data_IF_922357511654
#
_entry.id   IF_922357511654
#
_cell.length_a   1.000
_cell.length_b   1.000
_cell.length_c   1.000
_cell.angle_alpha   90.00
_cell.angle_beta   90.00
_cell.angle_gamma   90.00
#
_symmetry.space_group_name_H-M   'P 1'
#
loop_
_entity.id
_entity.type
_entity.pdbx_description
1 polymer ?
#
# COMPACT_ATOMS: atom_id res chain seq x y z
N UNK A 1 -0.02 7.54 10.59
CA UNK A 1 -1.15 7.54 10.68
C UNK A 1 -1.96 6.65 10.68
N UNK A 2 -2.77 6.07 11.38
CA UNK A 2 -3.33 4.67 11.59
C UNK A 2 -4.98 5.48 11.08
N UNK A 3 -5.87 4.47 10.13
CA UNK A 3 -6.86 4.90 9.45
C UNK A 3 -8.00 4.88 10.80
N UNK A 4 -8.67 6.07 11.23
CA UNK A 4 -9.41 5.94 12.64
C UNK A 4 -10.47 4.83 12.80
N UNK A 5 -10.90 4.16 10.97
CA UNK A 5 -11.94 3.24 11.36
C UNK A 5 -11.28 1.59 11.64
N UNK A 6 -10.06 1.81 11.54
CA UNK A 6 -9.43 0.72 11.39
C UNK A 6 -9.16 -0.05 12.93
N UNK A 7 -9.19 -1.37 13.45
CA UNK A 7 -9.35 -1.99 14.43
C UNK A 7 -7.65 -1.75 14.74
N UNK A 8 -7.41 -1.13 16.27
CA UNK A 8 -6.35 -1.03 16.78
C UNK A 8 -5.62 -2.14 17.17
N UNK A 9 -4.00 -2.04 17.61
CA UNK A 9 -3.17 -3.28 17.23
C UNK A 9 -2.84 -4.46 16.12
N UNK A 10 -4.35 -4.24 15.17
CA UNK A 10 -4.07 -5.71 14.45
C UNK A 10 -3.01 -4.67 13.68
N UNK A 11 -2.58 -3.79 12.97
CA UNK A 11 -2.07 -3.72 11.75
C UNK A 11 -0.61 -4.16 11.35
N UNK A 12 -0.05 -4.89 11.94
CA UNK A 12 1.46 -5.40 11.65
C UNK A 12 0.87 -6.59 11.25
N UNK A 13 0.47 -7.54 12.16
CA UNK A 13 -0.13 -9.03 11.47
C UNK A 13 -0.58 -9.07 10.33
N UNK A 14 -1.81 -8.08 10.47
CA UNK A 14 -2.63 -7.97 8.98
C UNK A 14 -1.83 -7.48 7.85
N UNK A 15 -1.14 -6.72 8.08
CA UNK A 15 -0.45 -6.09 7.18
C UNK A 15 0.54 -6.99 6.42
N UNK A 16 1.08 -8.45 7.87
CA UNK A 16 2.14 -9.53 7.26
C UNK A 16 1.43 -10.74 6.44
N UNK A 17 -0.03 -10.89 6.83
CA UNK A 17 -0.87 -12.03 6.15
C UNK A 17 -0.80 -11.36 4.94
N UNK A 18 -1.39 -10.09 4.36
CA UNK A 18 -1.98 -9.68 3.16
C UNK A 18 -0.68 -10.07 1.85
N UNK A 19 0.67 -9.69 2.45
CA UNK A 19 1.39 -9.63 1.61
C UNK A 19 1.99 -10.78 1.32
N UNK A 20 1.51 -12.06 3.11
CA UNK A 20 1.65 -13.40 2.54
C UNK A 20 0.74 -14.60 1.79
N UNK A 21 -0.43 -13.82 1.38
CA UNK A 21 -1.64 -14.60 0.93
C UNK A 21 -1.11 -14.13 -0.77
N UNK A 22 -0.31 -12.23 -0.42
CA UNK A 22 -0.34 -11.91 -1.89
C UNK A 22 0.63 -12.62 -2.84
N UNK A 23 1.26 -13.28 -1.99
CA UNK A 23 2.94 -13.86 -2.45
C UNK A 23 2.60 -15.25 -3.48
N UNK A 24 1.78 -15.92 -2.71
CA UNK A 24 1.24 -17.13 -3.50
C UNK A 24 1.04 -17.65 -4.23
N UNK A 25 -0.44 -16.36 -5.35
CA UNK A 25 -0.54 -16.70 -6.86
C UNK A 25 0.38 -15.92 -7.62
N UNK A 26 1.09 -14.94 -6.78
CA UNK A 26 1.73 -13.59 -7.89
C UNK A 26 3.83 -14.07 -8.00
N UNK A 27 3.94 -15.16 -7.06
CA UNK A 27 5.20 -15.27 -7.54
C UNK A 27 5.68 -16.12 -8.44
N UNK A 28 4.94 -17.21 -8.96
CA UNK A 28 5.70 -17.60 -10.06
C UNK A 28 5.45 -17.42 -11.40
N UNK A 29 4.80 -15.78 -11.55
CA UNK A 29 4.50 -14.71 -12.75
C UNK A 29 5.96 -13.94 -12.57
N UNK A 30 6.27 -13.25 -11.40
CA UNK A 30 6.79 -11.95 -10.94
C UNK A 30 7.67 -12.48 -10.19
N UNK A 31 8.18 -13.29 -9.06
CA UNK A 31 8.67 -13.38 -7.82
C UNK A 31 8.41 -12.21 -6.71
N UNK A 32 7.04 -12.00 -6.96
CA UNK A 32 5.86 -11.33 -5.99
C UNK A 32 7.03 -9.93 -5.31
N UNK A 33 7.75 -9.52 -6.18
CA UNK A 33 8.43 -8.34 -5.70
C UNK A 33 7.51 -7.32 -4.77
N UNK A 34 6.80 -6.88 -5.07
CA UNK A 34 5.54 -5.85 -4.40
C UNK A 34 6.19 -4.62 -3.56
N UNK A 35 7.31 -4.06 -4.12
CA UNK A 35 8.18 -3.10 -3.37
C UNK A 35 9.36 -2.92 -4.08
N UNK A 36 9.91 -1.99 -4.58
CA UNK A 36 11.05 -1.16 -5.47
C UNK A 36 11.92 -1.60 -4.60
N UNK A 37 12.33 -1.74 -3.54
CA UNK A 37 13.42 -1.49 -2.39
C UNK A 37 13.69 -3.09 -2.00
N UNK A 38 12.58 -4.18 -2.09
CA UNK A 38 12.80 -5.32 -2.15
C UNK A 38 13.38 -6.43 -3.09
N UNK A 39 12.95 -5.64 -4.60
CA UNK A 39 13.86 -5.61 -5.77
C UNK A 39 15.28 -5.72 -5.76
N UNK A 40 15.20 -4.30 -5.45
CA UNK A 40 16.55 -3.55 -6.03
C UNK A 40 17.40 -3.68 -5.15
N UNK A 41 17.21 -4.18 -3.75
CA UNK A 41 18.47 -4.51 -3.11
C UNK A 41 19.34 -5.52 -3.85
N UNK A 42 18.23 -6.75 -3.65
CA UNK A 42 19.20 -8.40 -3.71
C UNK A 42 19.43 -7.98 -5.58
N UNK A 43 19.27 -6.88 -6.21
CA UNK A 43 19.83 -6.83 -7.83
C UNK A 43 20.87 -6.38 -7.70
N UNK A 44 20.90 -5.16 -7.04
CA UNK A 44 22.22 -4.74 -6.88
C UNK A 44 23.71 -5.03 -6.05
N UNK A 45 23.49 -6.23 -4.65
CA UNK A 45 24.19 -6.95 -4.47
C UNK A 45 24.65 -8.01 -5.39
N UNK A 46 23.73 -8.68 -5.99
CA UNK A 46 23.51 -9.57 -7.24
C UNK A 46 24.89 -8.90 -7.64
N UNK A 47 24.68 -7.50 -8.50
CA UNK A 47 25.41 -7.32 -9.66
C UNK A 47 26.95 -7.27 -8.89
N UNK A 48 27.10 -6.34 -7.59
CA UNK A 48 27.91 -5.96 -7.00
C UNK A 48 28.68 -7.08 -7.08
N UNK A 49 28.32 -8.56 -6.70
CA UNK A 49 28.73 -9.81 -6.40
C UNK A 49 29.13 -10.57 -7.39
N UNK A 50 29.19 -10.00 -9.03
CA UNK A 50 29.62 -10.25 -10.09
C UNK A 50 28.35 -11.22 -10.64
N UNK A 51 27.09 -11.44 -10.29
CA UNK A 51 26.38 -12.10 -10.37
C UNK A 51 25.15 -12.04 -11.67
N UNK A 52 24.03 -12.64 -12.15
CA UNK A 52 23.72 -11.96 -13.41
C UNK A 52 22.70 -11.44 -12.69
N UNK A 53 22.25 -10.51 -13.66
CA UNK A 53 21.10 -9.31 -13.03
C UNK A 53 20.27 -8.95 -14.55
N UNK A 54 19.07 -9.20 -14.64
CA UNK A 54 18.23 -8.71 -15.65
C UNK A 54 17.56 -7.14 -15.24
N UNK A 55 18.83 -6.40 -15.53
CA UNK A 55 18.50 -4.81 -15.29
C UNK A 55 17.26 -3.96 -16.22
N UNK A 56 16.86 -4.63 -17.24
CA UNK A 56 15.76 -4.85 -18.14
C UNK A 56 14.59 -5.18 -17.70
N UNK A 57 14.24 -5.85 -16.44
CA UNK A 57 12.90 -5.66 -15.83
C UNK A 57 12.87 -4.76 -14.68
N UNK A 58 13.72 -4.52 -14.29
CA UNK A 58 13.57 -3.22 -12.91
C UNK A 58 13.13 -2.15 -13.09
N UNK A 59 12.70 -1.18 -14.75
CA UNK A 59 11.82 -0.48 -14.63
C UNK A 59 10.23 -0.98 -14.71
N UNK A 60 9.79 -1.92 -15.06
CA UNK A 60 8.70 -2.32 -14.57
C UNK A 60 8.29 -2.82 -13.50
N UNK A 61 8.94 -3.66 -12.79
CA UNK A 61 9.10 -3.68 -10.60
C UNK A 61 8.68 -2.41 -10.44
N UNK A 62 9.42 -1.12 -10.48
CA UNK A 62 9.22 0.01 -10.15
C UNK A 62 8.20 0.81 -10.67
N UNK A 63 7.98 0.74 -11.82
CA UNK A 63 6.44 1.59 -12.30
C UNK A 63 5.89 1.31 -11.93
N UNK A 64 5.49 -0.21 -12.31
CA UNK A 64 4.12 -0.91 -11.20
C UNK A 64 3.48 -1.46 -10.33
N UNK A 65 4.67 -1.06 -9.67
CA UNK A 65 4.10 -0.90 -7.86
C UNK A 65 4.20 0.54 -7.22
N UNK A 66 4.86 1.44 -7.98
CA UNK A 66 4.43 2.90 -7.80
C UNK A 66 3.08 3.11 -7.75
N UNK A 67 3.03 3.24 -9.43
CA UNK A 67 1.30 3.13 -9.66
C UNK A 67 0.60 2.30 -9.19
N UNK A 68 0.42 1.04 -8.45
CA UNK A 68 -0.54 0.04 -8.13
C UNK A 68 -0.69 0.97 -6.39
N UNK A 69 0.45 1.34 -5.70
CA UNK A 69 0.34 2.36 -4.67
C UNK A 69 -0.35 3.23 -4.80
N UNK A 70 -0.30 3.91 -5.60
CA UNK A 70 -0.90 5.44 -5.84
C UNK A 70 -2.73 5.00 -6.39
N UNK A 71 -2.68 4.25 -6.99
CA UNK A 71 -4.07 3.34 -7.27
C UNK A 71 -5.01 2.75 -6.46
N UNK A 72 -4.19 2.29 -5.37
CA UNK A 72 -4.78 1.29 -4.42
C UNK A 72 -4.91 2.45 -3.50
N UNK A 73 -3.97 3.54 -2.96
CA UNK A 73 -4.50 4.38 -1.94
C UNK A 73 -5.69 5.59 -2.65
N UNK A 74 -5.43 6.03 -4.07
CA UNK A 74 -6.81 6.63 -4.19
C UNK A 74 -8.01 5.81 -4.94
N UNK A 75 -8.04 4.44 -4.91
CA UNK A 75 -9.33 3.94 -5.03
C UNK A 75 -9.98 3.70 -3.31
N UNK A 76 -9.26 3.59 -2.66
CA UNK A 76 -9.31 3.68 -1.20
C UNK A 76 -10.11 5.14 -0.50
N UNK A 77 -9.12 6.10 -0.92
CA UNK A 77 -10.02 7.68 -0.90
C UNK A 77 -11.60 7.41 -1.21
N UNK A 78 -11.54 6.77 -2.24
CA UNK A 78 -12.92 6.57 -2.88
C UNK A 78 -14.18 5.99 -2.68
N UNK A 79 -13.73 5.27 -1.96
CA UNK A 79 -14.34 3.78 -1.87
C UNK A 79 -14.94 3.60 0.06
N UNK A 80 -14.20 4.37 0.49
CA UNK A 80 -13.92 4.31 1.99
C UNK A 80 -14.90 5.16 2.36
N UNK A 81 -15.43 6.32 2.27
CA UNK A 81 -16.45 7.45 2.31
C UNK A 81 -17.66 6.62 2.75
N UNK A 82 -18.25 6.84 4.24
CA UNK A 82 -18.97 6.36 5.03
C UNK A 82 -19.72 7.63 5.40
N UNK A 83 -21.03 6.81 5.73
CA UNK A 83 -22.43 8.24 6.22
C UNK A 83 -21.43 8.57 8.09
N UNK A 84 -20.98 7.93 8.38
CA UNK A 84 -19.96 8.02 9.78
C UNK A 84 -19.14 9.39 9.50
N UNK A 85 -18.45 9.40 8.64
CA UNK A 85 -17.59 11.27 7.86
C UNK A 85 -18.57 11.75 7.37
N UNK A 86 -19.65 11.97 7.26
CA UNK A 86 -20.59 12.95 7.25
C UNK A 86 -21.60 13.56 8.44
N UNK A 87 -21.53 12.31 8.94
CA UNK A 87 -22.52 12.78 10.48
C UNK A 87 -21.53 13.58 11.28
N UNK A 88 -20.19 13.58 12.04
CA UNK A 88 -19.28 14.62 12.32
C UNK A 88 -19.38 15.53 11.86
N UNK A 89 -19.38 16.09 10.81
CA UNK A 89 -19.21 17.05 10.12
C UNK A 89 -20.42 17.98 9.98
N UNK A 90 -21.74 17.53 10.25
CA UNK A 90 -22.71 17.61 10.34
C UNK A 90 -22.69 17.94 12.03
N UNK A 91 -22.64 17.47 12.97
CA UNK A 91 -22.47 17.85 14.23
C UNK A 91 -21.24 19.07 14.40
N UNK A 92 -20.33 19.17 14.11
CA UNK A 92 -19.15 20.05 14.05
C UNK A 92 -20.14 21.67 13.68
N UNK A 93 -20.71 21.76 12.77
CA UNK A 93 -21.28 22.42 11.99
C UNK A 93 -22.51 22.91 12.63
N UNK A 94 -23.43 22.19 13.12
CA UNK A 94 -24.40 22.46 14.13
C UNK A 94 -23.99 23.36 15.25
N UNK A 95 -22.91 22.53 16.11
CA UNK A 95 -21.97 23.34 17.34
C UNK A 95 -21.06 24.67 17.00
N UNK A 96 -20.98 24.63 15.70
CA UNK A 96 -20.61 26.51 15.24
C UNK A 96 -21.77 27.02 14.93
N UNK A 97 -22.71 26.38 14.31
CA UNK A 97 -23.90 27.60 14.55
C UNK A 97 -24.50 27.93 15.51
N UNK A 98 -25.16 26.84 16.49
CA UNK A 98 -25.14 27.11 18.05
C UNK A 98 -24.29 28.07 19.07
N UNK A 99 -23.16 28.07 18.55
CA UNK A 99 -21.78 29.12 19.14
C UNK A 99 -21.92 30.67 18.28
N UNK A 100 -22.34 30.69 17.08
CA UNK A 100 -22.77 31.97 16.34
C UNK A 100 -23.63 32.72 16.90
#
# INVERSE_FOLDING_TARGET
MIHRKAAPGFAGIVIGFIVFAAIIPVAPATGASINPARTTGPMLVQFLMGGTVHWEQWPVYVAAELAAGIAAGALFGLISRTQADRTSLTEALTEQETRA
#
